data_IF_776960807293
#
_entry.id   IF_776960807293
#
_cell.length_a   1.000
_cell.length_b   1.000
_cell.length_c   1.000
_cell.angle_alpha   90.00
_cell.angle_beta   90.00
_cell.angle_gamma   90.00
#
_symmetry.space_group_name_H-M   'P 1'
#
loop_
_entity.id
_entity.type
_entity.pdbx_description
1 polymer ?
#
# COMPACT_ATOMS: atom_id res chain seq x y z
N UNK A 1 26.32 -2.99 12.80
CA UNK A 1 25.16 -3.89 12.28
C UNK A 1 23.44 -3.36 13.30
N UNK A 2 23.27 -2.73 14.49
CA UNK A 2 22.46 -2.02 15.26
C UNK A 2 21.79 -1.02 13.89
N UNK A 3 22.37 -0.11 13.42
CA UNK A 3 21.38 1.10 12.77
C UNK A 3 21.05 0.19 11.13
N UNK A 4 21.63 -0.54 10.46
CA UNK A 4 20.94 -1.04 9.63
C UNK A 4 19.92 -2.09 9.69
N UNK A 5 19.49 -2.58 11.35
CA UNK A 5 18.67 -3.11 11.43
C UNK A 5 17.40 -2.15 12.22
N UNK A 6 17.77 -1.19 12.46
CA UNK A 6 17.14 0.33 12.20
C UNK A 6 15.88 0.80 10.96
N UNK A 7 17.01 0.44 10.08
CA UNK A 7 16.86 1.07 8.85
C UNK A 7 15.58 0.32 8.52
N UNK A 8 15.87 -1.06 8.34
CA UNK A 8 14.98 -2.21 7.99
C UNK A 8 13.59 -2.47 8.87
N UNK A 9 13.49 -2.03 10.21
CA UNK A 9 12.26 -1.79 10.72
C UNK A 9 11.79 -0.81 11.05
N UNK A 10 12.25 0.56 10.51
CA UNK A 10 11.22 1.40 9.89
C UNK A 10 10.99 1.07 8.58
N UNK A 11 11.50 0.20 7.18
CA UNK A 11 10.82 0.10 6.39
C UNK A 11 9.89 -0.91 6.41
N UNK A 12 9.62 -1.56 7.50
CA UNK A 12 8.66 -2.51 7.35
C UNK A 12 7.37 -2.10 7.66
N UNK A 13 7.84 -0.62 8.85
CA UNK A 13 6.60 -0.45 9.83
C UNK A 13 5.86 0.40 8.35
N UNK A 14 6.89 1.27 7.68
CA UNK A 14 6.22 2.09 6.46
C UNK A 14 4.97 1.05 5.47
N UNK A 15 5.91 -0.17 5.39
CA UNK A 15 5.02 -1.10 4.22
C UNK A 15 4.36 -2.04 4.87
N UNK A 16 3.86 -1.92 6.01
CA UNK A 16 2.69 -2.32 6.71
C UNK A 16 1.79 -1.21 6.89
N UNK A 17 2.14 0.29 7.27
CA UNK A 17 1.28 1.24 7.48
C UNK A 17 0.67 1.45 6.23
N UNK A 18 1.41 1.23 5.29
CA UNK A 18 0.33 1.61 3.78
C UNK A 18 -0.11 0.64 3.23
N UNK A 19 0.15 -0.43 3.51
CA UNK A 19 -0.50 -1.52 3.04
C UNK A 19 -2.18 -1.65 3.84
N UNK A 20 -2.14 -1.20 5.02
CA UNK A 20 -3.43 -0.99 5.71
C UNK A 20 -3.93 0.08 5.06
N UNK A 21 -3.76 1.35 4.90
CA UNK A 21 -4.17 2.48 4.57
C UNK A 21 -4.55 2.38 3.05
N UNK A 22 -3.74 1.71 2.23
CA UNK A 22 -4.17 1.45 1.16
C UNK A 22 -5.43 0.30 0.60
N UNK A 23 -5.58 -0.53 1.82
CA UNK A 23 -6.51 -1.64 1.66
C UNK A 23 -8.36 -0.48 2.14
N UNK A 24 -7.68 0.23 3.34
CA UNK A 24 -9.04 1.06 3.94
C UNK A 24 -9.50 1.93 2.61
N UNK A 25 -8.51 2.59 1.90
CA UNK A 25 -9.09 3.54 0.71
C UNK A 25 -9.68 2.75 -0.25
N UNK A 26 -9.19 1.27 -0.83
CA UNK A 26 -10.48 0.63 -1.66
C UNK A 26 -11.75 -0.25 -0.67
N UNK A 27 -11.57 -0.56 -0.01
CA UNK A 27 -12.84 -0.73 1.25
C UNK A 27 -13.54 0.48 0.85
N UNK A 28 -13.29 1.62 1.32
CA UNK A 28 -13.81 3.01 0.74
C UNK A 28 -14.29 3.51 -0.18
N UNK A 29 -13.46 2.96 -1.50
CA UNK A 29 -14.35 2.76 -2.87
C UNK A 29 -13.21 3.57 -3.57
N UNK A 30 -11.92 4.32 -2.60
CA UNK A 30 -11.21 4.97 -3.65
C UNK A 30 -10.54 4.46 -5.27
N UNK A 31 -10.58 4.68 -6.42
CA UNK A 31 -10.18 4.40 -7.29
C UNK A 31 -8.34 3.90 -7.06
N UNK A 32 -7.75 3.21 -7.87
CA UNK A 32 -6.48 3.27 -7.97
C UNK A 32 -5.55 4.52 -8.39
N UNK A 33 -6.11 5.33 -9.39
CA UNK A 33 -5.35 6.53 -9.42
C UNK A 33 -5.74 7.50 -8.50
N UNK A 34 -6.60 7.76 -7.12
CA UNK A 34 -7.02 8.44 -6.50
C UNK A 34 -6.04 8.06 -5.67
N UNK A 35 -5.57 6.75 -5.17
CA UNK A 35 -4.38 6.08 -3.93
C UNK A 35 -3.17 6.34 -4.64
N UNK A 36 -2.75 6.87 -5.82
CA UNK A 36 -1.46 7.18 -6.69
C UNK A 36 -1.41 8.27 -6.36
N UNK A 37 -2.18 9.03 -6.76
CA UNK A 37 -1.98 10.41 -6.43
C UNK A 37 -1.57 10.94 -4.50
N UNK A 38 -2.88 10.30 -4.08
CA UNK A 38 -2.48 10.52 -2.72
C UNK A 38 -0.86 10.17 -1.87
N UNK A 39 -0.48 8.87 -2.41
CA UNK A 39 0.73 8.33 -1.89
C UNK A 39 2.33 9.00 -3.07
N UNK A 40 1.79 10.24 -3.59
CA UNK A 40 2.94 10.22 -4.54
C UNK A 40 3.37 9.57 -5.91
N UNK A 41 2.74 8.35 -6.04
CA UNK A 41 3.54 7.84 -7.28
C UNK A 41 2.10 7.29 -8.29
N UNK A 42 3.00 6.41 -9.39
CA UNK A 42 2.08 6.25 -10.83
C UNK A 42 1.45 5.34 -10.19
N UNK A 43 0.34 5.93 -11.21
CA UNK A 43 -0.96 4.13 -10.78
C UNK A 43 -0.68 3.21 -11.36
N UNK A 44 0.31 3.11 -12.27
CA UNK A 44 0.99 1.45 -12.48
C UNK A 44 1.45 1.01 -11.68
N UNK A 45 2.41 1.81 -10.53
CA UNK A 45 3.07 1.56 -9.42
C UNK A 45 2.07 0.68 -8.58
N UNK A 46 1.07 1.58 -8.66
CA UNK A 46 0.06 1.26 -7.70
C UNK A 46 -0.51 -0.02 -7.62
N UNK A 47 -1.02 -0.60 -9.08
CA UNK A 47 -1.29 -1.38 -10.00
C UNK A 47 -0.90 -2.85 -9.74
N UNK A 48 0.40 -2.40 -10.20
CA UNK A 48 1.33 -3.79 -10.08
C UNK A 48 1.25 -4.80 -8.67
N UNK A 49 1.53 -3.36 -7.49
CA UNK A 49 1.65 -3.53 -6.55
C UNK A 49 0.48 -4.11 -5.41
N UNK A 50 -0.64 -3.86 -5.46
CA UNK A 50 -1.57 -4.14 -5.00
C UNK A 50 -3.05 -4.57 -5.81
N UNK A 51 -2.76 -4.93 -7.62
CA UNK A 51 -4.04 -5.86 -7.69
C UNK A 51 -4.28 -7.16 -6.81
N UNK A 52 -3.87 -7.64 -6.36
CA UNK A 52 -4.10 -8.76 -5.81
C UNK A 52 -5.05 -8.54 -4.31
N UNK A 53 -5.34 -7.42 -4.29
CA UNK A 53 -6.05 -6.64 -2.80
C UNK A 53 -7.50 -6.47 -3.44
N UNK A 54 -7.52 -6.14 -4.67
CA UNK A 54 -9.30 -6.23 -4.87
C UNK A 54 -9.88 -7.64 -5.50
N UNK A 55 -8.88 -8.61 -5.18
CA UNK A 55 -9.33 -9.78 -5.02
C UNK A 55 -9.74 -10.31 -4.22
N UNK A 56 -8.95 -9.77 -2.90
CA UNK A 56 -8.77 -10.25 -1.32
C UNK A 56 -9.87 -9.89 -1.03
N UNK A 57 -10.10 -8.00 -1.38
CA UNK A 57 -11.24 -7.62 -1.06
C UNK A 57 -12.59 -7.80 -1.26
N UNK A 58 -12.70 -8.45 -2.13
CA UNK A 58 -14.15 -9.01 -2.65
C UNK A 58 -14.51 -10.03 -2.42
N UNK A 59 -13.64 -10.60 -1.44
CA UNK A 59 -14.30 -12.31 -0.71
C UNK A 59 -14.86 -11.95 0.50
N UNK A 60 -14.21 -10.71 1.02
CA UNK A 60 -14.47 -10.74 2.34
C UNK A 60 -16.31 -9.77 2.54
#
# INVERSE_FOLDING_TARGET
>A
MLTLRCIQEVRQKCDQTELGTVRQARKAGLSWTEIAGALGVTSQSTWERWRELDKTLERD
#
